data_IF_530205545372
#
_entry.id   IF_530205545372
#
_cell.length_a   1.000
_cell.length_b   1.000
_cell.length_c   1.000
_cell.angle_alpha   90.00
_cell.angle_beta   90.00
_cell.angle_gamma   90.00
#
_symmetry.space_group_name_H-M   'P 1'
#
loop_
_entity.id
_entity.type
_entity.pdbx_description
1 polymer ?
#
# COMPACT_ATOMS: atom_id res chain seq x y z
N UNK A 1 -18.27 0.90 -2.82
CA UNK A 1 -17.50 1.48 -2.14
C UNK A 1 -15.89 0.62 -2.21
N UNK A 2 -15.00 1.34 -1.58
CA UNK A 2 -13.16 0.61 -1.75
C UNK A 2 -13.54 -0.68 -1.38
N UNK A 3 -14.00 -1.13 -0.22
CA UNK A 3 -14.43 -2.09 0.51
C UNK A 3 -14.65 -3.08 0.07
N UNK A 4 -16.04 -3.39 -1.50
CA UNK A 4 -16.56 -4.33 -1.93
C UNK A 4 -15.52 -4.72 -3.04
N UNK A 5 -14.46 -4.01 -3.48
CA UNK A 5 -13.43 -4.43 -4.60
C UNK A 5 -12.31 -4.75 -4.06
N UNK A 6 -11.73 -4.48 -3.03
CA UNK A 6 -10.16 -4.44 -2.28
C UNK A 6 -9.69 -5.71 -2.36
N UNK A 7 -10.66 -6.75 -2.30
CA UNK A 7 -10.50 -8.23 -1.86
C UNK A 7 -9.58 -8.71 -3.49
N UNK A 8 -10.13 -8.15 -4.42
CA UNK A 8 -10.29 -8.78 -6.23
C UNK A 8 -9.29 -7.88 -6.85
N UNK A 9 -9.19 -6.56 -6.58
CA UNK A 9 -7.98 -5.96 -7.34
C UNK A 9 -6.51 -6.46 -7.24
N UNK A 10 -5.90 -6.19 -8.28
CA UNK A 10 -4.70 -6.31 -8.39
C UNK A 10 -3.37 -5.06 -8.44
N UNK A 11 -4.24 -3.38 -8.16
CA UNK A 11 -3.40 -2.56 -8.51
C UNK A 11 -4.56 -1.39 -7.77
N UNK A 12 -4.03 -0.55 -6.66
CA UNK A 12 -4.86 0.31 -6.03
C UNK A 12 -3.90 1.95 -6.57
N UNK A 13 -4.58 2.68 -6.91
CA UNK A 13 -3.89 4.36 -6.74
C UNK A 13 -4.73 5.32 -6.45
N UNK A 14 -4.44 6.11 -5.52
CA UNK A 14 -4.98 6.92 -4.91
C UNK A 14 -4.88 8.44 -5.25
N UNK A 15 -5.85 9.14 -5.68
CA UNK A 15 -5.35 10.45 -6.69
C UNK A 15 -6.74 11.61 -6.03
N UNK A 16 -7.24 11.35 -4.60
CA UNK A 16 -8.23 11.99 -3.94
C UNK A 16 -7.75 13.62 -3.11
N UNK A 17 -6.14 13.41 -2.75
CA UNK A 17 -6.20 14.81 -2.07
C UNK A 17 -6.77 14.77 -0.70
N UNK A 18 -7.42 13.53 -0.19
CA UNK A 18 -7.89 13.34 0.97
C UNK A 18 -6.81 12.47 1.78
N UNK A 19 -6.60 12.26 3.11
CA UNK A 19 -5.85 11.48 4.05
C UNK A 19 -6.62 10.25 4.36
N UNK A 20 -5.85 8.93 4.78
CA UNK A 20 -6.60 7.51 5.08
C UNK A 20 -7.57 7.78 4.09
N UNK A 21 -7.27 7.07 2.57
CA UNK A 21 -8.63 6.83 1.49
C UNK A 21 -8.37 5.28 1.37
N UNK A 22 -6.78 5.04 1.78
CA UNK A 22 -6.38 3.16 1.91
C UNK A 22 -5.63 3.11 3.36
N UNK A 23 -6.94 2.38 4.41
CA UNK A 23 -6.62 2.36 5.75
C UNK A 23 -5.98 0.82 5.58
N UNK A 24 -5.03 0.61 6.99
CA UNK A 24 -4.66 -0.59 7.34
C UNK A 24 -5.53 -1.87 7.41
N UNK A 25 -6.90 -1.42 7.41
CA UNK A 25 -8.14 -1.91 7.47
C UNK A 25 -7.93 -3.00 5.78
N UNK A 26 -7.94 -1.81 4.97
CA UNK A 26 -8.40 -1.94 3.97
C UNK A 26 -7.04 -2.55 2.98
N UNK A 27 -5.85 -2.89 3.34
CA UNK A 27 -4.23 -3.20 3.20
C UNK A 27 -4.22 -4.73 3.69
N UNK A 28 -5.16 -5.31 4.98
CA UNK A 28 -5.41 -6.37 5.23
C UNK A 28 -6.05 -6.87 4.40
N UNK A 29 -6.87 -6.65 3.83
CA UNK A 29 -8.07 -7.54 3.25
C UNK A 29 -7.80 -7.37 1.53
N UNK A 30 -6.18 -6.97 1.11
CA UNK A 30 -5.96 -6.81 -0.39
C UNK A 30 -5.48 -8.31 -0.19
N UNK A 31 -5.84 -8.37 -1.51
CA UNK A 31 -5.22 -9.85 -2.18
C UNK A 31 -3.69 -10.01 -2.22
N UNK A 32 -2.88 -10.93 -2.07
CA UNK A 32 -1.44 -11.25 -2.24
C UNK A 32 -0.85 -11.28 -3.77
N UNK A 33 -0.07 -10.14 -3.48
CA UNK A 33 0.83 -9.15 -4.38
C UNK A 33 -0.12 -7.85 -5.23
N UNK A 34 -0.67 -7.52 -4.28
CA UNK A 34 -1.39 -6.66 -5.08
C UNK A 34 -0.56 -4.73 -4.76
N UNK A 35 -1.17 -4.67 -5.94
CA UNK A 35 0.20 -2.99 -6.01
C UNK A 35 -0.30 -1.98 -5.53
N UNK A 36 0.04 -1.05 -4.52
CA UNK A 36 -0.05 0.09 -3.73
C UNK A 36 0.75 1.42 -4.15
N UNK A 37 -0.08 2.42 -4.63
CA UNK A 37 0.77 3.75 -4.97
C UNK A 37 -0.20 5.03 -4.98
N UNK A 38 0.82 6.12 -4.42
CA UNK A 38 0.01 7.23 -3.95
C UNK A 38 0.13 7.90 -5.42
N UNK A 39 -0.76 8.71 -5.76
CA UNK A 39 -0.65 9.43 -6.66
C UNK A 39 -1.02 11.27 -6.63
N UNK A 40 -0.75 11.75 -5.44
CA UNK A 40 -1.51 13.03 -5.18
C UNK A 40 -0.75 13.55 -3.97
N UNK A 41 -0.77 12.75 -2.79
CA UNK A 41 -0.23 13.33 -1.70
C UNK A 41 0.29 11.76 -0.98
N UNK A 42 1.27 12.20 0.12
CA UNK A 42 1.89 11.05 0.67
C UNK A 42 1.26 10.56 1.96
N UNK A 43 -0.55 11.31 2.36
CA UNK A 43 -1.51 10.69 3.62
C UNK A 43 -2.71 10.15 2.65
N UNK A 44 -2.65 9.70 1.24
CA UNK A 44 -3.81 8.90 0.88
C UNK A 44 -3.87 7.60 1.96
N UNK A 45 -2.41 6.86 1.48
CA UNK A 45 -2.57 5.43 1.96
C UNK A 45 -1.48 5.68 3.88
N UNK A 46 -2.05 5.33 4.47
CA UNK A 46 -1.94 4.92 5.89
C UNK A 46 -0.48 4.12 6.01
N UNK A 47 0.43 4.46 5.61
CA UNK A 47 2.28 3.66 5.39
C UNK A 47 2.14 3.70 7.02
N UNK A 48 2.03 4.53 7.97
CA UNK A 48 2.75 4.73 9.41
C UNK A 48 1.79 3.42 9.88
N UNK A 49 0.84 2.86 9.93
CA UNK A 49 0.22 1.74 10.32
C UNK A 49 0.70 0.67 9.78
N UNK A 50 2.01 0.60 9.14
CA UNK A 50 1.83 -0.77 8.46
C UNK A 50 3.40 -0.68 9.41
N UNK A 51 3.91 0.16 10.31
CA UNK A 51 5.53 0.01 10.89
C UNK A 51 5.14 -0.55 11.98
N UNK A 52 4.53 -2.14 11.85
CA UNK A 52 4.39 -2.71 13.16
C UNK A 52 5.42 -4.00 12.95
N UNK A 53 5.27 -4.57 14.55
CA UNK A 53 6.73 -5.51 14.47
C UNK A 53 6.50 -7.06 14.18
N UNK A 54 4.81 -7.25 13.36
CA UNK A 54 4.81 -8.64 12.96
C UNK A 54 5.13 -8.48 11.28
N UNK A 55 4.85 -7.24 11.01
CA UNK A 55 5.05 -7.29 9.54
C UNK A 55 6.81 -6.80 9.03
N UNK A 56 6.89 -7.90 8.53
CA UNK A 56 8.30 -7.65 7.48
C UNK A 56 8.24 -7.02 6.54
N UNK A 57 9.25 -5.84 6.22
CA UNK A 57 9.68 -4.94 5.12
C UNK A 57 10.83 -5.84 4.52
N UNK A 58 10.96 -5.91 3.36
CA UNK A 58 12.13 -5.93 2.25
C UNK A 58 11.59 -5.04 1.47
N UNK A 59 12.88 -4.25 1.02
CA UNK A 59 13.11 -3.59 0.04
C UNK A 59 13.70 -4.49 -1.27
N UNK A 60 13.09 -4.74 -2.05
CA UNK A 60 12.98 -5.61 -3.64
C UNK A 60 13.85 -4.67 -4.60
N UNK A 61 13.61 -3.42 -4.76
CA UNK A 61 14.42 -2.66 -5.57
C UNK A 61 14.04 -1.01 -4.98
N UNK A 62 14.99 -0.08 -5.14
CA UNK A 62 14.75 1.14 -4.66
C UNK A 62 13.41 1.72 -5.46
N UNK A 63 12.62 2.20 -4.48
CA UNK A 63 11.43 2.59 -4.25
C UNK A 63 10.33 1.28 -4.57
N UNK A 64 10.64 0.24 -3.71
CA UNK A 64 9.66 -1.20 -3.99
C UNK A 64 9.77 -1.78 -2.93
N UNK A 65 9.11 -1.94 -2.13
CA UNK A 65 9.03 -2.27 -0.76
C UNK A 65 7.64 -3.15 -0.77
N UNK A 66 8.15 -4.67 -0.49
CA UNK A 66 7.29 -5.88 -0.08
C UNK A 66 6.77 -5.44 1.73
N UNK A 67 6.01 -5.43 1.91
CA UNK A 67 5.09 -5.96 3.07
C UNK A 67 4.48 -7.07 3.33
N UNK A 68 5.15 -7.87 4.02
CA UNK A 68 4.69 -9.33 4.81
C UNK A 68 4.07 -9.44 5.65
N UNK A 69 2.90 -9.80 5.22
CA UNK A 69 2.25 -10.94 6.41
C UNK A 69 2.85 -11.92 7.50
N UNK A 70 2.45 -11.76 8.62
CA UNK A 70 2.36 -13.98 9.47
C UNK A 70 2.21 -14.82 8.39
N UNK A 71 1.06 -14.51 7.76
CA UNK A 71 0.40 -15.49 6.90
C UNK A 71 0.93 -16.02 5.42
N UNK A 72 2.43 -15.09 5.02
CA UNK A 72 2.71 -15.10 3.89
C UNK A 72 2.28 -14.21 3.02
N UNK A 73 1.01 -13.62 3.27
CA UNK A 73 0.36 -12.72 2.33
C UNK A 73 1.54 -11.31 1.87
N UNK A 74 1.90 -10.87 0.57
CA UNK A 74 2.06 -9.49 0.56
C UNK A 74 1.74 -8.69 0.14
N UNK A 75 1.97 -7.46 -0.01
CA UNK A 75 1.57 -6.48 -0.64
C UNK A 75 2.64 -5.38 -1.56
N UNK A 76 2.64 -4.84 -2.55
CA UNK A 76 4.26 -4.66 -2.73
C UNK A 76 3.56 -2.93 -3.01
N UNK A 77 4.06 -2.07 -2.05
CA UNK A 77 4.36 -0.69 -1.83
C UNK A 77 5.28 0.15 -2.82
N UNK A 78 4.57 1.10 -3.36
CA UNK A 78 5.55 1.86 -4.03
C UNK A 78 5.94 2.88 -3.61
N UNK A 79 7.09 3.60 -3.67
CA UNK A 79 7.89 4.84 -2.96
C UNK A 79 7.62 5.28 -1.86
N UNK A 80 7.46 3.89 -0.76
CA UNK A 80 7.07 4.06 0.45
C UNK A 80 5.75 5.34 0.80
N UNK A 81 4.58 4.95 -0.39
CA UNK A 81 3.54 5.64 -0.17
C UNK A 81 3.80 7.70 -0.28
N UNK A 82 5.05 8.16 -0.66
CA UNK A 82 5.25 9.36 -1.60
C UNK A 82 4.43 9.51 -2.88
N UNK A 83 4.99 10.18 -3.62
CA UNK A 83 4.59 10.44 -5.13
C UNK A 83 5.15 9.76 -5.93
N UNK A 84 4.59 8.64 -6.37
CA UNK A 84 5.14 7.73 -7.90
C UNK A 84 5.82 9.06 -8.89
N UNK A 85 5.25 9.66 -9.16
CA UNK A 85 5.60 10.88 -10.28
C UNK A 85 7.04 11.29 -9.79
N UNK A 86 7.15 11.43 -9.15
CA UNK A 86 8.60 12.14 -8.64
C UNK A 86 9.41 11.04 -8.22
N UNK A 87 9.24 10.28 -8.04
CA UNK A 87 10.30 9.22 -7.38
C UNK A 87 10.40 8.09 -8.18
N UNK A 88 9.54 7.60 -8.82
CA UNK A 88 10.35 6.74 -9.98
C UNK A 88 10.47 6.85 -11.37
#
# INVERSE_FOLDING_TARGET
>A
ELNEVIRQVDIVITCTGNKNVVTREHMDRMKNGCIVCNGHSNTEIDVASLRTPELTWERVRSQVDHVIWPDGKRIVLLSEGRLLNLSC
#
